data_IF_038968518093
#
_entry.id   IF_038968518093
#
_cell.length_a   1.000
_cell.length_b   1.000
_cell.length_c   1.000
_cell.angle_alpha   90.00
_cell.angle_beta   90.00
_cell.angle_gamma   90.00
#
_symmetry.space_group_name_H-M   'P 1'
#
loop_
_entity.id
_entity.type
_entity.pdbx_description
1 polymer ?
#
# COMPACT_ATOMS: atom_id res chain seq x y z
N UNK A 1 12.93 17.17 -16.03
CA UNK A 1 12.89 18.74 -15.40
C UNK A 1 11.42 18.64 -14.55
N UNK A 2 11.21 19.40 -13.31
CA UNK A 2 9.99 19.14 -12.85
C UNK A 2 10.03 20.89 -13.14
N UNK A 3 8.43 21.03 -13.02
CA UNK A 3 7.66 22.16 -13.93
C UNK A 3 6.29 21.83 -13.07
N UNK A 4 6.11 23.11 -11.79
CA UNK A 4 4.53 23.35 -11.45
C UNK A 4 3.75 24.36 -12.14
N UNK A 5 2.62 23.97 -11.77
CA UNK A 5 1.68 24.91 -12.80
C UNK A 5 0.37 25.38 -11.83
N UNK A 6 0.11 26.14 -11.37
CA UNK A 6 -1.26 27.15 -10.43
C UNK A 6 -1.53 25.57 -8.92
N UNK A 7 -0.42 26.08 -8.71
CA UNK A 7 -0.59 25.07 -7.40
C UNK A 7 -1.33 25.44 -6.29
N UNK A 8 -2.41 25.25 -5.45
CA UNK A 8 -3.34 25.71 -4.50
C UNK A 8 -3.16 24.38 -3.46
N UNK A 9 -2.71 24.72 -2.44
CA UNK A 9 -2.62 23.52 -1.64
C UNK A 9 -3.26 24.36 0.34
N UNK A 10 -4.44 23.32 0.10
CA UNK A 10 -5.55 23.38 1.43
C UNK A 10 -4.89 22.57 2.09
N UNK A 11 -3.80 23.31 3.30
CA UNK A 11 -3.64 22.36 4.28
C UNK A 11 -4.57 21.49 5.84
N UNK A 12 -5.76 22.03 5.39
CA UNK A 12 -7.05 21.08 5.95
C UNK A 12 -7.30 20.53 5.41
N UNK A 13 -7.37 20.33 3.92
CA UNK A 13 -7.80 18.93 3.54
C UNK A 13 -6.65 18.24 3.58
N UNK A 14 -5.61 18.48 3.61
CA UNK A 14 -4.29 17.64 3.72
C UNK A 14 -4.38 16.58 5.43
N UNK A 15 -4.42 17.64 6.40
CA UNK A 15 -5.08 17.36 7.61
C UNK A 15 -6.33 16.18 7.62
N UNK A 16 -7.36 16.46 7.06
CA UNK A 16 -8.26 15.55 6.91
C UNK A 16 -8.03 14.52 6.34
N UNK A 17 -7.07 14.36 5.12
CA UNK A 17 -7.10 12.94 4.50
C UNK A 17 -5.98 12.02 5.43
N UNK A 18 -5.21 12.68 6.07
CA UNK A 18 -4.11 11.97 7.24
C UNK A 18 -5.24 11.51 8.45
N UNK A 19 -5.71 12.27 8.78
CA UNK A 19 -6.71 12.16 10.28
C UNK A 19 -7.45 10.72 9.70
N UNK A 20 -8.42 10.75 8.69
CA UNK A 20 -8.90 9.45 7.57
C UNK A 20 -8.12 8.66 7.69
N UNK A 21 -6.63 8.63 6.82
CA UNK A 21 -5.96 7.36 7.30
C UNK A 21 -5.39 6.73 8.43
N UNK A 22 -5.15 7.93 8.98
CA UNK A 22 -5.15 7.55 10.64
C UNK A 22 -6.25 6.63 11.73
N UNK A 23 -7.16 7.24 11.20
CA UNK A 23 -8.36 6.60 12.04
C UNK A 23 -8.70 5.16 11.42
N UNK A 24 -8.63 5.04 10.10
CA UNK A 24 -8.72 4.00 9.79
C UNK A 24 -7.84 2.72 9.91
N UNK A 25 -6.43 3.13 9.46
CA UNK A 25 -4.89 2.06 10.08
C UNK A 25 -5.25 1.72 11.62
N UNK A 26 -5.14 3.09 12.00
CA UNK A 26 -5.29 3.25 13.69
C UNK A 26 -5.97 2.67 14.38
N UNK A 27 -7.22 2.55 14.01
CA UNK A 27 -8.16 1.43 14.41
C UNK A 27 -7.80 -0.42 13.97
N UNK A 28 -6.83 -0.55 12.96
CA UNK A 28 -6.89 -2.14 12.62
C UNK A 28 -5.58 -2.51 13.30
N UNK A 29 -4.72 -1.74 13.75
CA UNK A 29 -3.82 -1.54 14.66
C UNK A 29 -4.35 -1.78 16.04
N UNK A 30 -5.04 -0.51 16.76
CA UNK A 30 -4.94 -1.14 18.34
C UNK A 30 -5.81 -1.83 18.11
N UNK A 31 -6.91 -2.29 17.38
CA UNK A 31 -7.23 -3.67 17.46
C UNK A 31 -6.38 -5.08 17.59
N UNK A 32 -5.60 -5.25 16.90
CA UNK A 32 -4.38 -6.20 17.32
C UNK A 32 -3.32 -6.17 17.89
N UNK A 33 -2.92 -4.90 18.91
CA UNK A 33 -2.48 -4.58 19.70
C UNK A 33 -3.60 -5.10 21.04
N UNK A 34 -5.19 -4.96 21.02
CA UNK A 34 -5.42 -5.43 22.46
C UNK A 34 -5.76 -6.93 21.95
N UNK A 35 -6.04 -7.20 21.05
CA UNK A 35 -5.56 -8.94 20.63
C UNK A 35 -4.76 -9.81 20.93
N UNK A 36 -3.16 -8.89 20.98
CA UNK A 36 -2.11 -9.94 21.47
C UNK A 36 -1.74 -10.08 22.60
N UNK A 37 -2.80 -8.72 23.26
CA UNK A 37 -2.64 -9.52 24.88
C UNK A 37 -3.76 -10.48 25.46
N UNK A 38 -4.44 -11.01 24.37
CA UNK A 38 -5.05 -12.85 24.76
C UNK A 38 -3.69 -13.85 24.25
N UNK A 39 -3.74 -14.77 25.61
CA UNK A 39 -2.15 -15.67 25.33
C UNK A 39 -2.51 -16.48 23.97
N UNK A 40 -4.14 -17.16 23.90
CA UNK A 40 -4.33 -17.62 22.90
C UNK A 40 -4.02 -17.21 21.03
N UNK A 41 -4.18 -15.52 21.45
CA UNK A 41 -4.25 -15.01 19.84
C UNK A 41 -2.85 -14.66 20.04
N UNK A 42 -2.39 -14.02 20.80
CA UNK A 42 -0.51 -13.86 20.78
C UNK A 42 0.59 -15.25 20.21
N UNK A 43 -0.61 -16.55 20.52
CA UNK A 43 0.17 -17.70 20.53
C UNK A 43 -0.32 -18.32 18.70
N UNK A 44 -1.24 -17.53 18.62
CA UNK A 44 -1.93 -17.68 16.98
C UNK A 44 -1.35 -16.83 16.16
N UNK A 45 -0.65 -15.47 16.18
CA UNK A 45 -0.06 -14.74 15.44
C UNK A 45 1.36 -14.97 15.22
N UNK A 46 2.29 -15.85 16.36
CA UNK A 46 3.39 -15.84 16.62
C UNK A 46 3.35 -17.07 15.20
N UNK A 47 2.36 -18.04 15.43
CA UNK A 47 2.42 -19.45 14.15
C UNK A 47 2.22 -19.28 12.78
N UNK A 48 1.24 -18.34 12.83
CA UNK A 48 0.13 -18.11 11.44
C UNK A 48 0.28 -16.30 11.48
N UNK A 49 0.98 -15.48 10.89
CA UNK A 49 1.18 -14.20 10.92
C UNK A 49 0.08 -13.87 10.06
N UNK A 50 -0.26 -13.93 9.00
CA UNK A 50 -0.94 -13.71 8.09
C UNK A 50 -2.34 -13.34 8.49
N UNK A 51 -3.04 -14.02 9.52
CA UNK A 51 -3.94 -13.85 10.81
C UNK A 51 -4.26 -12.42 11.03
N UNK A 52 -3.24 -11.79 11.71
CA UNK A 52 -3.69 -10.55 12.53
C UNK A 52 -2.86 -9.48 11.07
N UNK A 53 -2.47 -9.68 10.02
CA UNK A 53 -2.57 -8.84 9.18
C UNK A 53 -4.07 -8.86 8.34
N UNK A 54 -4.64 -10.36 8.35
CA UNK A 54 -6.20 -10.10 8.10
C UNK A 54 -7.21 -9.33 8.25
N UNK A 55 -6.96 -9.03 9.76
CA UNK A 55 -7.87 -8.84 10.69
C UNK A 55 -7.72 -7.44 11.04
N UNK A 56 -6.30 -7.00 11.14
CA UNK A 56 -6.41 -5.50 11.26
C UNK A 56 -6.32 -4.91 9.83
N UNK A 57 -5.89 -5.13 8.73
CA UNK A 57 -6.28 -4.65 7.50
C UNK A 57 -7.98 -4.38 6.95
N UNK A 58 -8.30 -5.62 7.17
CA UNK A 58 -9.90 -6.30 7.10
C UNK A 58 -10.86 -4.59 7.72
N UNK A 59 -10.64 -4.35 9.35
CA UNK A 59 -10.83 -3.71 9.92
C UNK A 59 -10.64 -2.16 9.36
N UNK A 60 -9.37 -2.08 9.09
CA UNK A 60 -8.97 -0.60 8.53
C UNK A 60 -9.84 -0.39 6.99
N UNK A 61 -10.29 -1.27 6.22
CA UNK A 61 -10.63 -1.24 5.21
C UNK A 61 -12.15 -1.20 5.80
N UNK A 62 -12.77 -1.91 6.38
CA UNK A 62 -14.33 -1.76 6.30
C UNK A 62 -14.52 -0.61 7.03
N UNK A 63 -13.47 0.19 8.20
CA UNK A 63 -13.62 1.65 8.37
C UNK A 63 -13.34 2.90 7.36
N UNK A 64 -12.37 2.04 6.42
CA UNK A 64 -12.22 3.17 4.84
C UNK A 64 -13.73 2.93 4.37
N UNK A 65 -14.46 2.09 4.51
CA UNK A 65 -15.71 2.09 3.38
C UNK A 65 -16.77 2.51 4.22
N UNK A 66 -16.41 2.73 5.77
CA UNK A 66 -17.77 3.65 6.26
C UNK A 66 -17.36 5.14 6.28
N UNK A 67 -15.93 5.21 6.05
CA UNK A 67 -15.81 7.12 5.79
C UNK A 67 -16.19 7.16 4.58
N UNK A 68 -15.67 6.41 3.48
CA UNK A 68 -16.02 6.59 2.06
C UNK A 68 -17.76 6.50 1.77
N UNK A 69 -18.21 5.83 2.34
CA UNK A 69 -20.08 5.72 2.85
C UNK A 69 -20.37 7.08 2.92
N UNK A 70 -20.45 7.71 4.01
CA UNK A 70 -20.40 8.85 4.39
C UNK A 70 -20.32 10.00 3.61
N UNK A 71 -18.79 10.18 3.59
CA UNK A 71 -18.33 11.58 2.97
C UNK A 71 -18.58 11.45 1.37
N UNK A 72 -19.31 10.45 0.95
CA UNK A 72 -19.79 10.02 -0.46
C UNK A 72 -21.46 10.65 -0.52
N UNK A 73 -21.84 10.21 0.35
CA UNK A 73 -22.91 9.67 0.53
C UNK A 73 -24.06 9.01 0.07
N UNK A 74 -22.86 7.49 -0.43
CA UNK A 74 -23.52 6.57 -0.90
C UNK A 74 -22.77 5.71 -1.96
N UNK A 75 -21.86 7.14 -2.78
CA UNK A 75 -21.45 7.12 -4.41
C UNK A 75 -20.65 6.26 -4.16
N UNK A 76 -19.79 5.26 -4.36
CA UNK A 76 -19.11 4.75 -4.20
C UNK A 76 -18.29 4.89 -5.40
N UNK A 77 -18.74 5.09 -6.82
CA UNK A 77 -18.33 5.21 -7.83
C UNK A 77 -17.21 6.32 -7.70
N UNK A 78 -17.56 7.51 -7.22
CA UNK A 78 -16.39 8.40 -7.04
C UNK A 78 -15.05 8.15 -6.39
N UNK A 79 -15.24 7.18 -5.93
CA UNK A 79 -14.08 7.06 -5.30
C UNK A 79 -13.28 5.56 -5.43
N UNK A 80 -13.61 5.23 -6.76
CA UNK A 80 -12.97 4.57 -7.52
C UNK A 80 -13.12 2.94 -7.85
N UNK A 81 -14.63 2.79 -7.17
CA UNK A 81 -15.01 1.79 -7.11
C UNK A 81 -15.79 1.51 -8.39
N UNK A 82 -15.16 1.24 -9.81
CA UNK A 82 -15.71 1.25 -10.84
C UNK A 82 -14.77 0.57 -11.89
N UNK A 83 -15.27 -0.53 -12.73
CA UNK A 83 -14.92 -0.94 -13.69
C UNK A 83 -15.20 -0.58 -15.21
N UNK A 84 -15.45 0.67 -15.19
CA UNK A 84 -16.61 0.97 -16.75
C UNK A 84 -16.52 2.22 -17.02
N UNK A 85 -16.16 2.49 -18.57
CA UNK A 85 -16.33 3.47 -19.00
C UNK A 85 -14.98 4.34 -19.27
N UNK A 86 -14.05 3.81 -19.20
CA UNK A 86 -12.34 4.32 -19.06
C UNK A 86 -11.40 3.09 -19.42
N UNK A 87 -10.21 3.18 -19.95
CA UNK A 87 -8.86 2.45 -20.36
C UNK A 87 -8.36 1.62 -18.78
N UNK A 88 -8.33 1.20 -18.26
CA UNK A 88 -8.21 0.67 -16.92
C UNK A 88 -6.70 0.85 -16.85
N UNK A 89 -6.01 0.86 -17.67
CA UNK A 89 -4.31 0.63 -18.01
C UNK A 89 -4.03 -0.41 -17.28
N UNK A 90 -4.76 -1.80 -17.30
CA UNK A 90 -4.38 -2.97 -16.52
C UNK A 90 -3.48 -3.57 -17.36
N UNK A 91 -2.89 -3.32 -18.17
CA UNK A 91 -1.79 -4.05 -19.07
C UNK A 91 -0.63 -3.31 -18.34
N UNK A 92 -0.62 -1.95 -17.69
CA UNK A 92 0.21 -1.09 -17.97
C UNK A 92 0.58 -0.88 -16.22
N UNK A 93 -0.66 -1.48 -15.76
CA UNK A 93 -0.66 -2.10 -14.01
C UNK A 93 0.21 -2.89 -14.00
N UNK A 94 0.21 -4.03 -14.53
CA UNK A 94 0.92 -5.16 -14.65
C UNK A 94 2.31 -4.67 -15.00
N UNK A 95 2.32 -4.52 -16.19
CA UNK A 95 3.87 -4.51 -16.34
C UNK A 95 4.69 -3.67 -15.15
N UNK A 96 4.27 -2.49 -14.52
CA UNK A 96 4.20 -1.70 -13.79
C UNK A 96 4.99 -2.76 -12.72
N UNK A 97 3.75 -3.21 -11.90
CA UNK A 97 4.25 -4.15 -11.02
C UNK A 97 4.89 -5.14 -11.03
N UNK A 98 4.80 -5.66 -12.35
CA UNK A 98 6.23 -6.67 -11.77
C UNK A 98 7.45 -6.14 -12.04
N UNK A 99 7.81 -4.97 -13.30
CA UNK A 99 8.79 -4.20 -13.03
C UNK A 99 9.50 -3.94 -11.57
N UNK A 100 8.31 -3.03 -10.43
CA UNK A 100 8.62 -2.96 -9.18
C UNK A 100 9.00 -4.17 -8.53
N UNK A 101 8.41 -4.83 -8.44
CA UNK A 101 8.19 -6.05 -8.13
C UNK A 101 9.98 -7.02 -8.25
N UNK A 102 10.11 -7.20 -8.99
CA UNK A 102 11.85 -7.26 -10.15
C UNK A 102 12.61 -6.72 -8.82
N UNK A 103 12.70 -5.32 -8.98
CA UNK A 103 13.41 -4.13 -8.62
C UNK A 103 13.39 -4.23 -6.52
N UNK A 104 12.22 -4.67 -6.21
CA UNK A 104 11.84 -4.94 -4.70
C UNK A 104 13.05 -6.47 -4.55
N UNK A 105 12.94 -7.56 -5.21
CA UNK A 105 13.19 -8.67 -5.16
C UNK A 105 14.83 -8.33 -5.03
N UNK A 106 15.36 -7.83 -6.30
CA UNK A 106 16.65 -7.42 -6.02
C UNK A 106 17.14 -6.55 -5.12
N UNK A 107 16.43 -5.56 -4.41
CA UNK A 107 17.08 -4.53 -3.47
C UNK A 107 16.96 -5.07 -2.45
N UNK A 108 16.40 -6.58 -2.41
CA UNK A 108 16.27 -7.05 -0.79
C UNK A 108 16.88 -7.77 -0.61
N UNK A 109 17.44 -8.98 -2.05
CA UNK A 109 17.88 -10.14 -1.55
C UNK A 109 19.90 -10.14 -2.29
N UNK A 110 19.96 -9.09 -3.56
CA UNK A 110 21.40 -9.27 -4.27
C UNK A 110 22.07 -8.38 -3.10
N UNK A 111 22.23 -7.68 -1.92
CA UNK A 111 23.06 -7.55 -1.01
C UNK A 111 23.34 -8.52 -0.28
N UNK A 112 22.52 -9.50 0.08
CA UNK A 112 22.76 -10.92 0.86
C UNK A 112 24.02 -11.53 -0.30
N UNK A 113 22.96 -12.01 -1.19
CA UNK A 113 24.19 -12.54 -2.43
C UNK A 113 25.69 -11.93 -2.71
N UNK A 114 25.56 -11.08 -2.71
CA UNK A 114 27.03 -10.25 -2.82
C UNK A 114 27.97 -9.89 -1.75
N UNK A 115 27.58 -10.05 -0.87
CA UNK A 115 28.36 -10.03 0.80
C UNK A 115 28.54 -11.50 1.08
N UNK A 116 28.20 -12.48 0.12
CA UNK A 116 27.94 -13.81 0.60
C UNK A 116 27.20 -14.22 2.16
N UNK A 117 26.94 -13.50 2.54
CA UNK A 117 26.18 -14.01 3.36
C UNK A 117 25.03 -14.47 3.45
N UNK A 118 24.60 -16.15 4.45
CA UNK A 118 23.55 -16.88 4.18
C UNK A 118 22.30 -16.43 3.71
N UNK A 119 21.39 -16.45 3.11
CA UNK A 119 20.37 -15.87 2.94
C UNK A 119 19.15 -16.65 4.19
N UNK A 120 18.96 -15.58 5.24
CA UNK A 120 18.19 -15.66 6.53
C UNK A 120 16.96 -15.93 6.04
N UNK A 121 16.37 -17.32 6.55
CA UNK A 121 14.99 -17.20 6.28
C UNK A 121 13.85 -15.95 6.90
N UNK A 122 13.72 -15.27 5.62
CA UNK A 122 12.44 -14.29 5.67
C UNK A 122 10.81 -14.54 6.93
N UNK A 123 10.99 -15.34 7.03
CA UNK A 123 9.88 -15.96 8.07
C UNK A 123 10.19 -16.54 9.11
N UNK A 124 10.55 -16.34 10.41
CA UNK A 124 10.16 -16.62 11.90
C UNK A 124 9.72 -17.50 11.94
N UNK A 125 8.52 -18.04 11.35
CA UNK A 125 7.39 -18.87 11.45
C UNK A 125 7.60 -20.31 10.12
N UNK A 126 6.90 -21.34 10.89
CA UNK A 126 6.86 -22.68 10.43
C UNK A 126 6.16 -22.84 8.69
N UNK A 127 7.43 -22.89 7.93
CA UNK A 127 6.04 -22.56 6.22
C UNK A 127 5.05 -23.92 6.09
N UNK A 128 4.19 -24.23 7.00
CA UNK A 128 2.74 -25.17 7.32
C UNK A 128 2.09 -24.84 5.30
N UNK A 129 1.27 -25.84 5.30
CA UNK A 129 0.29 -25.24 4.06
C UNK A 129 -0.75 -24.21 4.26
N UNK A 130 -0.93 -23.98 5.40
CA UNK A 130 -1.79 -23.13 6.14
C UNK A 130 -1.08 -21.66 6.05
N UNK A 131 0.04 -21.37 6.31
CA UNK A 131 0.62 -20.08 6.57
C UNK A 131 1.03 -19.69 4.85
N UNK A 132 1.42 -20.93 4.03
CA UNK A 132 2.07 -20.53 2.91
C UNK A 132 0.30 -20.18 2.06
N UNK A 133 -0.31 -20.94 2.20
CA UNK A 133 -1.25 -20.54 1.42
C UNK A 133 -2.34 -18.97 2.17
N UNK A 134 -2.45 -18.70 3.36
CA UNK A 134 -2.72 -17.59 4.25
C UNK A 134 -1.70 -16.23 3.59
N UNK A 135 -0.34 -16.72 3.61
CA UNK A 135 -0.13 -15.31 2.74
C UNK A 135 -0.31 -15.06 1.40
N UNK A 136 0.14 -16.07 0.61
CA UNK A 136 0.20 -16.00 -0.84
C UNK A 136 -1.27 -15.31 -0.83
N UNK A 137 -2.62 -15.78 -0.98
CA UNK A 137 -3.37 -15.22 -0.61
C UNK A 137 -3.67 -13.66 -0.19
N UNK A 138 -3.48 -13.24 0.73
CA UNK A 138 -3.32 -12.23 1.45
C UNK A 138 -2.44 -11.27 0.41
N UNK A 139 -1.00 -11.36 -0.17
CA UNK A 139 -0.22 -10.81 -0.75
C UNK A 139 -1.24 -10.54 -2.29
N UNK A 140 -1.11 -11.67 -2.76
CA UNK A 140 -1.56 -11.62 -4.21
C UNK A 140 -2.89 -11.28 -4.76
N UNK A 141 -3.89 -11.08 -3.46
CA UNK A 141 -5.53 -10.92 -3.73
C UNK A 141 -5.71 -9.60 -2.64
N UNK A 142 -5.84 -9.76 -1.69
CA UNK A 142 -6.35 -9.09 -0.97
C UNK A 142 -5.48 -7.75 -0.25
N UNK A 143 -3.72 -7.51 0.07
CA UNK A 143 -3.29 -6.28 0.88
C UNK A 143 -3.82 -5.20 -0.34
N UNK A 144 -3.66 -5.12 -1.69
CA UNK A 144 -3.88 -3.95 -2.54
C UNK A 144 -5.66 -3.46 -2.35
N UNK A 145 -6.92 -4.58 -2.00
CA UNK A 145 -7.85 -4.09 -2.13
C UNK A 145 -8.11 -3.58 -0.85
N UNK A 146 -7.33 -3.92 0.24
CA UNK A 146 -7.45 -3.02 1.32
C UNK A 146 -6.25 -1.52 1.38
N UNK A 147 -5.50 -1.53 1.01
CA UNK A 147 -4.56 -0.49 0.58
C UNK A 147 -4.90 0.23 -0.21
N UNK A 148 -5.29 -0.04 -1.56
CA UNK A 148 -5.51 1.06 -2.16
C UNK A 148 -6.87 1.74 -2.06
N UNK A 149 -7.60 0.84 -1.48
CA UNK A 149 -8.68 1.79 -1.22
C UNK A 149 -8.90 2.72 -0.39
N UNK A 150 -8.07 2.55 0.72
CA UNK A 150 -7.65 3.51 1.42
C UNK A 150 -6.63 4.70 1.07
N UNK A 151 -5.92 4.11 0.88
CA UNK A 151 -5.06 5.56 0.00
C UNK A 151 -5.47 5.93 -1.31
N UNK A 152 -5.88 5.43 -2.37
CA UNK A 152 -6.58 5.93 -3.96
C UNK A 152 -7.89 6.44 -3.05
N UNK A 153 -8.86 5.87 -2.77
CA UNK A 153 -10.00 6.01 -2.60
C UNK A 153 -10.60 7.07 -1.02
N UNK A 154 -9.68 6.83 -0.16
CA UNK A 154 -10.27 7.43 0.65
C UNK A 154 -9.28 8.75 1.01
N UNK A 155 -8.35 8.76 0.43
CA UNK A 155 -7.02 10.06 0.59
C UNK A 155 -7.13 10.36 -0.59
N UNK A 156 -6.44 10.03 -1.45
CA UNK A 156 -6.53 10.80 -2.85
C UNK A 156 -7.43 11.31 -3.79
N UNK A 157 -8.54 10.76 -3.36
CA UNK A 157 -10.16 11.35 -4.41
C UNK A 157 -10.02 12.37 -3.93
N UNK A 158 -10.29 12.34 -2.17
CA UNK A 158 -10.86 13.85 -1.77
C UNK A 158 -9.53 15.55 -2.43
N UNK A 159 -8.12 14.59 -2.43
CA UNK A 159 -6.95 15.74 -2.06
C UNK A 159 -7.07 16.47 -3.58
N UNK A 160 -7.40 15.33 -4.73
CA UNK A 160 -7.71 15.26 -6.25
C UNK A 160 -8.79 16.39 -6.20
N UNK A 161 -10.06 16.63 -5.68
CA UNK A 161 -11.28 17.00 -5.75
C UNK A 161 -11.19 18.45 -4.91
N UNK A 162 -10.11 18.61 -3.90
CA UNK A 162 -9.87 19.98 -3.06
C UNK A 162 -9.28 20.98 -3.23
N UNK A 163 -7.99 20.19 -3.66
CA UNK A 163 -6.69 20.48 -4.24
C UNK A 163 -6.86 21.14 -5.38
N UNK A 164 -5.83 22.22 -5.89
CA UNK A 164 -5.76 22.81 -7.66
C UNK A 164 -3.96 22.49 -7.85
N UNK A 165 -3.78 22.07 -9.06
CA UNK A 165 -2.74 22.66 -9.72
C UNK A 165 -1.91 21.07 -10.06
N UNK A 166 -1.09 20.86 -11.16
CA UNK A 166 -0.38 19.67 -11.56
C UNK A 166 1.37 19.54 -11.27
N UNK A 167 2.11 18.94 -10.81
CA UNK A 167 3.23 19.06 -10.92
C UNK A 167 3.96 17.84 -12.49
N UNK A 168 4.48 18.47 -13.13
CA UNK A 168 5.37 18.01 -14.11
C UNK A 168 6.49 17.05 -14.07
N UNK A 169 6.40 16.09 -14.26
CA UNK A 169 7.82 15.35 -13.31
C UNK A 169 8.29 14.69 -15.10
N UNK A 170 9.22 15.05 -15.61
CA UNK A 170 9.79 14.35 -17.17
C UNK A 170 8.56 14.67 -18.00
N UNK A 171 7.90 13.66 -18.32
CA UNK A 171 6.92 14.11 -19.28
C UNK A 171 5.35 13.74 -18.56
N UNK A 172 5.03 13.26 -17.90
CA UNK A 172 3.85 12.66 -17.26
C UNK A 172 3.32 13.85 -16.56
N UNK A 173 2.41 14.19 -16.26
CA UNK A 173 1.97 15.06 -15.78
C UNK A 173 0.95 14.79 -14.21
N UNK A 174 1.38 14.70 -12.73
CA UNK A 174 0.78 15.18 -11.82
C UNK A 174 -0.09 15.81 -11.01
N UNK A 175 -1.26 15.43 -10.65
CA UNK A 175 -2.14 16.16 -9.87
C UNK A 175 -1.73 16.48 -8.48
N UNK A 176 -1.84 17.31 -7.87
CA UNK A 176 -0.93 18.04 -6.52
C UNK A 176 -1.45 16.90 -5.50
N UNK A 177 -2.42 16.48 -5.52
CA UNK A 177 -2.92 15.62 -4.92
C UNK A 177 -2.44 13.91 -4.52
N UNK A 178 -2.44 13.67 -5.78
CA UNK A 178 -1.80 12.74 -6.11
C UNK A 178 -0.55 12.56 -6.22
N UNK A 179 0.26 13.44 -5.93
CA UNK A 179 2.14 13.95 -5.52
C UNK A 179 2.22 14.08 -3.84
N UNK A 180 0.73 14.33 -2.92
CA UNK A 180 0.82 14.26 -1.62
C UNK A 180 0.48 12.89 -1.21
N UNK A 181 -0.44 12.34 -1.84
CA UNK A 181 -0.87 11.06 -1.50
C UNK A 181 0.73 10.19 -1.69
N UNK A 182 1.36 9.98 -2.64
CA UNK A 182 2.50 9.29 -2.99
C UNK A 182 3.36 9.46 -1.49
N UNK A 183 3.61 10.44 -1.56
CA UNK A 183 4.35 11.10 -0.22
C UNK A 183 3.50 10.32 1.06
N UNK A 184 2.25 10.82 1.36
CA UNK A 184 1.81 10.32 2.13
C UNK A 184 2.26 8.42 2.10
N UNK A 185 1.80 7.60 1.35
CA UNK A 185 1.95 6.61 1.27
C UNK A 185 3.14 5.80 1.64
N UNK A 186 4.56 6.65 0.91
CA UNK A 186 5.87 6.68 1.22
C UNK A 186 5.94 6.81 2.65
N UNK A 187 5.58 7.91 3.36
CA UNK A 187 6.06 8.21 4.49
C UNK A 187 5.15 6.98 5.61
N UNK A 188 3.80 6.66 5.30
CA UNK A 188 3.37 5.75 5.94
C UNK A 188 4.00 4.36 6.54
N UNK A 189 4.64 4.11 5.31
CA UNK A 189 5.61 2.47 5.32
C UNK A 189 6.37 2.62 6.84
N UNK A 190 6.85 4.19 7.04
CA UNK A 190 7.15 4.48 8.37
C UNK A 190 7.05 3.49 9.85
N UNK A 191 5.38 3.77 9.56
CA UNK A 191 4.98 3.37 11.12
C UNK A 191 5.27 1.09 11.20
N UNK A 192 5.07 0.39 10.30
CA UNK A 192 5.64 -1.32 10.71
C UNK A 192 7.31 -0.78 11.09
N UNK A 193 8.05 -0.14 10.46
CA UNK A 193 9.14 -0.20 11.30
C UNK A 193 9.69 -0.11 12.82
N UNK A 194 8.59 1.44 12.85
CA UNK A 194 8.49 1.85 14.29
C UNK A 194 8.10 0.90 15.16
N UNK A 195 6.66 0.41 14.46
CA UNK A 195 6.15 -0.51 16.04
C UNK A 195 6.64 -2.01 15.90
N UNK A 196 6.76 -2.68 14.75
CA UNK A 196 6.94 -4.15 14.51
C UNK A 196 8.44 -4.37 14.38
N UNK A 197 9.26 -3.17 14.68
CA UNK A 197 10.92 -3.42 14.05
C UNK A 197 11.17 -3.91 12.81
N UNK A 198 12.67 -3.45 12.38
CA UNK A 198 12.65 -3.50 11.32
C UNK A 198 14.79 -3.01 11.41
N UNK A 199 15.26 -3.30 9.92
CA UNK A 199 16.59 -2.93 10.07
C UNK A 199 16.83 -1.20 9.47
N UNK A 200 16.93 -0.58 10.31
CA UNK A 200 17.40 1.17 10.29
C UNK A 200 18.24 1.38 9.08
N UNK A 201 18.71 -0.02 8.89
CA UNK A 201 19.71 0.66 7.30
C UNK A 201 18.91 0.18 6.28
N UNK A 202 18.28 -0.67 5.95
CA UNK A 202 17.08 -0.42 4.78
C UNK A 202 16.26 -0.03 4.66
N UNK A 203 15.94 0.95 5.88
CA UNK A 203 14.49 1.98 5.95
C UNK A 203 14.55 3.06 4.83
N UNK A 204 15.68 3.74 4.40
CA UNK A 204 15.74 4.82 4.04
C UNK A 204 15.62 4.27 2.27
N UNK A 205 16.17 3.18 1.65
CA UNK A 205 15.15 2.28 0.44
C UNK A 205 14.61 2.05 0.72
N UNK A 206 13.51 1.38 1.82
CA UNK A 206 11.96 1.24 1.58
C UNK A 206 11.47 2.05 1.37
N UNK A 207 11.49 3.45 2.18
CA UNK A 207 10.82 4.42 1.91
C UNK A 207 10.96 4.89 0.24
N UNK A 208 12.16 4.68 0.18
CA UNK A 208 12.65 5.45 -1.41
C UNK A 208 11.41 4.49 -2.64
N UNK A 209 11.66 3.59 -2.40
CA UNK A 209 10.70 2.24 -3.26
C UNK A 209 9.34 2.33 -2.81
N UNK A 210 9.04 2.47 -1.46
CA UNK A 210 7.50 2.50 -1.17
C UNK A 210 6.82 4.11 -1.93
N UNK A 211 7.54 4.96 -2.17
CA UNK A 211 7.25 6.47 -2.15
C UNK A 211 7.27 6.16 -4.17
N UNK A 212 8.14 5.67 -4.47
CA UNK A 212 7.94 5.37 -6.47
C UNK A 212 6.87 4.16 -6.88
N UNK A 213 6.83 3.10 -5.60
CA UNK A 213 5.36 2.31 -5.85
C UNK A 213 4.30 3.95 -5.91
N UNK A 214 4.14 4.23 -4.87
CA UNK A 214 3.11 5.53 -4.79
C UNK A 214 2.61 6.45 -5.88
N UNK A 215 3.93 6.85 -6.10
CA UNK A 215 3.88 7.82 -7.50
C UNK A 215 3.39 7.04 -8.58
N UNK A 216 3.21 5.68 -8.58
CA UNK A 216 2.92 4.70 -10.19
C UNK A 216 1.39 4.52 -9.72
N UNK A 217 1.03 4.17 -8.58
CA UNK A 217 -0.05 4.15 -8.49
C UNK A 217 -1.16 5.14 -8.58
N UNK A 218 -0.33 6.78 -8.07
CA UNK A 218 -1.35 7.59 -7.41
C UNK A 218 -1.76 8.19 -9.43
N UNK A 219 -0.64 7.79 -10.18
CA UNK A 219 -0.86 8.20 -11.39
C UNK A 219 -1.59 7.14 -12.40
N UNK A 220 -2.07 6.09 -11.89
CA UNK A 220 -3.09 5.08 -12.54
C UNK A 220 -4.43 5.44 -12.08
N UNK A 221 -4.56 5.92 -11.03
CA UNK A 221 -5.41 6.12 -10.09
C UNK A 221 -6.10 7.25 -10.94
N UNK A 222 -5.08 8.34 -10.66
CA UNK A 222 -5.65 9.87 -11.05
C UNK A 222 -5.79 9.91 -12.70
N UNK A 223 -5.32 8.64 -13.53
CA UNK A 223 -5.69 8.68 -15.32
C UNK A 223 -7.25 7.80 -14.78
N UNK A 224 -7.36 6.83 -14.49
CA UNK A 224 -8.14 6.01 -14.52
C UNK A 224 -9.53 6.34 -14.05
N UNK A 225 -9.43 6.60 -12.81
CA UNK A 225 -10.72 6.90 -11.84
C UNK A 225 -11.06 5.46 -11.52
N UNK A 226 -9.91 4.46 -11.78
CA UNK A 226 -10.78 3.61 -10.94
C UNK A 226 -9.50 2.65 -10.13
N UNK A 227 -10.07 1.97 -8.95
CA UNK A 227 -9.38 0.85 -8.52
C UNK A 227 -8.47 -0.10 -8.47
N UNK A 228 -8.90 -0.51 -9.44
CA UNK A 228 -8.40 -1.91 -10.55
C UNK A 228 -7.02 -2.03 -11.11
N UNK A 229 -6.55 -0.83 -11.32
CA UNK A 229 -5.19 -0.49 -11.98
C UNK A 229 -3.79 -0.82 -10.81
N UNK A 230 -4.50 0.15 -9.81
CA UNK A 230 -3.96 0.48 -8.19
C UNK A 230 -3.75 -0.92 -7.66
N UNK A 231 -4.50 -1.51 -7.13
CA UNK A 231 -4.70 -2.95 -7.24
C UNK A 231 -4.19 -4.34 -7.23
N UNK A 232 -4.32 -4.27 -8.84
CA UNK A 232 -3.41 -5.16 -9.60
C UNK A 232 -2.05 -5.02 -9.44
N UNK A 233 -1.45 -3.73 -9.59
CA UNK A 233 0.27 -3.37 -9.74
C UNK A 233 0.16 -3.40 -7.92
N UNK A 234 -0.19 -3.16 -7.06
CA UNK A 234 0.14 -3.57 -5.56
C UNK A 234 0.38 -4.85 -5.46
N UNK A 235 -0.75 -5.82 -5.85
CA UNK A 235 -0.78 -7.44 -5.67
C UNK A 235 0.23 -8.33 -6.50
N UNK A 236 0.54 -7.43 -7.47
CA UNK A 236 1.72 -7.89 -8.24
C UNK A 236 3.04 -7.71 -7.73
N UNK A 237 3.79 -6.10 -7.01
CA UNK A 237 4.40 -5.79 -6.10
C UNK A 237 4.93 -7.17 -5.26
N UNK A 238 3.92 -6.92 -4.21
CA UNK A 238 3.72 -7.78 -2.55
C UNK A 238 3.85 -9.10 -3.12
N UNK A 239 3.02 -9.51 -3.68
CA UNK A 239 2.92 -11.11 -4.61
C UNK A 239 3.95 -11.76 -5.01
N UNK A 240 5.10 -11.09 -6.03
CA UNK A 240 6.17 -11.63 -6.15
C UNK A 240 7.50 -11.52 -5.80
N UNK A 241 7.23 -10.36 -4.55
CA UNK A 241 8.21 -10.30 -3.22
C UNK A 241 8.23 -11.15 -1.92
N UNK A 242 6.74 -11.26 -1.87
CA UNK A 242 6.63 -12.73 -1.58
C UNK A 242 6.67 -14.13 -1.74
N UNK A 243 6.34 -14.15 -3.23
CA UNK A 243 6.61 -15.39 -3.47
C UNK A 243 8.56 -15.57 -3.73
N UNK A 244 9.14 -14.96 -4.08
CA UNK A 244 10.38 -15.12 -4.34
C UNK A 244 11.50 -15.50 -2.74
N UNK A 245 10.32 -14.59 -1.57
CA UNK A 245 10.89 -15.25 0.01
C UNK A 245 10.92 -16.60 0.21
N UNK A 246 9.64 -17.20 -0.45
CA UNK A 246 9.39 -18.84 -0.36
C UNK A 246 10.33 -19.70 -1.13
N UNK A 247 10.73 -18.88 -2.21
CA UNK A 247 11.72 -19.55 -3.19
C UNK A 247 13.18 -19.61 -2.59
N UNK A 248 13.59 -18.69 -1.91
CA UNK A 248 14.90 -18.31 -1.54
C UNK A 248 15.48 -19.06 -0.23
N UNK A 249 14.33 -18.97 0.53
CA UNK A 249 14.30 -19.98 1.89
C UNK A 249 13.63 -21.25 1.97
#
# INVERSE_FOLDING_TARGET
MIRTRNIEIKWHSVGKACLRLGIAFGAGFLVIACLDRIPEFSLLSQNSPWIPKYVGDSIAFAIGLIIIWRVSQGNFRDYGFTLTGRDLKIKVSIAIGILLGLVGILGEHLPQVISGSPLEPAHPYSLSPANILGMLSFQWIFVGIFEETITRGLVQTPLMKELKGTVRIFRWNFHVGSVITAIIFGVGHLGPHMFFGGSWISLPLHLVFATLYGFGSSYIYQETKSLAGPILMHNMVDGLLYTADLLFY
#
